data_IF_780386451489
#
_entry.id   IF_780386451489
#
_cell.length_a   1.000
_cell.length_b   1.000
_cell.length_c   1.000
_cell.angle_alpha   90.00
_cell.angle_beta   90.00
_cell.angle_gamma   90.00
#
_symmetry.space_group_name_H-M   'P 1'
#
loop_
_entity.id
_entity.type
_entity.pdbx_description
1 polymer ?
#
# COMPACT_ATOMS: atom_id res chain seq x y z
N UNK A 1 18.59 -37.77 4.73
CA UNK A 1 19.04 -36.21 5.56
C UNK A 1 18.59 -35.24 4.10
N UNK A 2 17.30 -34.70 4.64
CA UNK A 2 16.63 -33.75 4.18
C UNK A 2 16.73 -32.64 4.63
N UNK A 3 17.47 -31.35 4.53
CA UNK A 3 17.53 -29.82 5.27
C UNK A 3 16.10 -29.77 5.21
N UNK A 4 14.72 -29.93 5.93
CA UNK A 4 14.12 -28.77 6.02
C UNK A 4 14.44 -26.94 6.24
N UNK A 5 14.45 -26.73 4.98
CA UNK A 5 15.09 -25.38 4.42
C UNK A 5 13.87 -24.31 5.26
N UNK A 6 14.41 -23.83 6.42
CA UNK A 6 12.98 -23.35 7.33
C UNK A 6 13.19 -21.51 7.06
N UNK A 7 12.49 -21.74 6.39
CA UNK A 7 12.07 -19.91 5.70
C UNK A 7 11.96 -19.21 7.15
N UNK A 8 12.71 -18.46 7.44
CA UNK A 8 12.58 -17.22 8.37
C UNK A 8 11.71 -16.55 8.34
N UNK A 9 10.42 -17.20 8.38
CA UNK A 9 9.13 -15.75 8.13
C UNK A 9 8.90 -15.03 9.08
N UNK A 10 9.14 -13.76 9.28
CA UNK A 10 8.51 -13.15 10.62
C UNK A 10 7.15 -12.88 10.27
N UNK A 11 6.18 -12.90 10.22
CA UNK A 11 4.76 -12.52 9.89
C UNK A 11 3.95 -11.59 11.15
N UNK A 12 3.54 -10.94 11.31
CA UNK A 12 2.83 -9.95 12.01
C UNK A 12 1.48 -9.59 10.87
N UNK A 13 0.23 -10.24 12.05
CA UNK A 13 -1.15 -9.49 11.07
C UNK A 13 -1.92 -9.05 12.08
N UNK A 14 -2.23 -7.81 11.93
CA UNK A 14 -2.96 -7.20 12.84
C UNK A 14 -4.49 -7.70 12.23
N UNK A 15 -5.10 -7.81 13.28
CA UNK A 15 -6.53 -8.17 12.56
C UNK A 15 -7.42 -7.54 13.89
N UNK A 16 -8.91 -6.75 13.43
CA UNK A 16 -9.74 -6.45 14.60
C UNK A 16 -9.45 -5.59 16.02
N UNK A 17 -8.43 -5.05 15.88
CA UNK A 17 -8.16 -4.01 17.15
C UNK A 17 -7.70 -3.17 17.09
N UNK A 18 -8.14 -2.23 17.36
CA UNK A 18 -8.12 -0.56 18.28
C UNK A 18 -7.23 -0.48 19.18
N UNK A 19 -5.90 -1.01 18.77
CA UNK A 19 -4.32 -0.90 19.31
C UNK A 19 -4.16 0.30 19.09
N UNK A 20 -3.69 1.53 19.85
CA UNK A 20 -3.11 2.69 19.64
C UNK A 20 -1.54 2.29 19.74
N UNK A 21 -1.55 1.43 18.18
CA UNK A 21 -0.44 1.20 17.63
C UNK A 21 0.40 2.65 17.36
N UNK A 22 1.54 2.59 18.58
CA UNK A 22 2.60 3.65 18.27
C UNK A 22 3.64 3.57 17.34
N UNK A 23 3.81 3.58 16.13
CA UNK A 23 4.83 3.31 15.24
C UNK A 23 6.40 3.31 16.08
N UNK A 24 6.36 3.95 16.72
CA UNK A 24 7.93 3.79 17.74
C UNK A 24 7.86 2.24 18.33
N UNK A 25 7.02 1.77 18.87
CA UNK A 25 6.58 0.50 19.82
C UNK A 25 6.91 -0.50 18.80
N UNK A 26 7.06 -0.22 17.42
CA UNK A 26 7.60 -1.51 17.11
C UNK A 26 8.72 -1.80 16.00
N UNK A 27 10.02 -1.98 16.87
CA UNK A 27 10.99 -2.11 16.49
C UNK A 27 11.64 -3.06 16.33
N UNK A 28 10.77 -3.89 15.23
CA UNK A 28 10.75 -5.46 14.27
C UNK A 28 12.10 -5.42 13.22
N UNK A 29 13.46 -5.27 13.13
CA UNK A 29 14.19 -5.00 12.32
C UNK A 29 14.04 -6.42 11.29
N UNK A 30 13.48 -7.18 11.59
CA UNK A 30 13.47 -9.26 11.03
C UNK A 30 12.36 -9.05 10.39
N UNK A 31 11.08 -7.98 10.73
CA UNK A 31 9.77 -8.20 10.24
C UNK A 31 10.04 -8.14 8.32
N UNK A 32 9.90 -9.09 7.68
CA UNK A 32 9.71 -8.91 5.99
C UNK A 32 8.33 -8.88 5.89
N UNK A 33 6.92 -8.91 6.35
CA UNK A 33 5.79 -8.99 5.76
C UNK A 33 5.06 -8.62 6.75
N UNK A 34 3.88 -7.65 6.63
CA UNK A 34 3.35 -7.27 7.42
C UNK A 34 1.62 -6.78 6.58
N UNK A 35 0.64 -7.54 7.46
CA UNK A 35 -0.60 -7.24 6.95
C UNK A 35 -1.26 -6.69 8.03
N UNK A 36 -2.39 -6.04 7.38
CA UNK A 36 -2.78 -4.66 8.44
C UNK A 36 -4.55 -5.31 7.58
N UNK A 37 -5.54 -5.85 8.64
CA UNK A 37 -6.85 -5.60 8.25
C UNK A 37 -7.76 -5.26 9.31
N UNK A 38 -8.48 -4.39 8.66
CA UNK A 38 -9.48 -3.86 9.36
C UNK A 38 -9.15 -2.04 9.28
N UNK A 39 -9.66 -1.19 10.64
CA UNK A 39 -9.44 0.32 10.38
C UNK A 39 -7.75 0.80 10.43
N UNK A 40 -7.47 1.23 10.37
CA UNK A 40 -5.91 1.88 10.33
C UNK A 40 -5.69 3.25 9.61
N UNK A 41 -5.66 3.87 10.53
CA UNK A 41 -4.82 5.57 10.18
C UNK A 41 -3.84 5.51 8.99
N UNK A 42 -3.45 6.03 8.09
CA UNK A 42 -2.63 6.22 6.86
C UNK A 42 -1.83 6.36 7.76
N UNK A 43 -1.22 8.10 8.74
CA UNK A 43 -0.18 7.86 9.32
C UNK A 43 0.47 6.74 9.95
N UNK A 44 -0.16 6.08 10.69
CA UNK A 44 0.05 4.75 11.41
C UNK A 44 0.89 3.88 10.39
N UNK A 45 0.06 3.57 9.13
CA UNK A 45 0.78 2.95 8.39
C UNK A 45 2.00 3.55 7.60
N UNK A 46 1.80 4.41 7.09
CA UNK A 46 3.07 5.19 7.02
C UNK A 46 4.14 5.04 8.20
N UNK A 47 3.57 5.41 9.17
CA UNK A 47 5.06 5.47 10.22
C UNK A 47 5.37 3.68 10.62
N UNK A 48 4.63 2.85 10.14
CA UNK A 48 5.25 1.57 10.10
C UNK A 48 6.14 0.95 8.70
N UNK A 49 5.59 1.57 8.24
CA UNK A 49 6.18 1.20 6.47
C UNK A 49 7.91 2.01 6.91
N UNK A 50 7.97 3.41 7.73
CA UNK A 50 9.25 3.99 8.12
C UNK A 50 10.17 3.21 8.54
N UNK A 51 9.62 2.80 9.64
CA UNK A 51 10.38 1.67 11.09
C UNK A 51 10.24 0.74 10.74
N UNK A 52 9.62 -0.21 9.83
CA UNK A 52 10.16 -1.51 9.32
C UNK A 52 11.31 -1.58 8.16
N UNK A 53 12.66 -1.36 8.15
CA UNK A 53 13.46 -1.43 7.37
C UNK A 53 13.88 -2.56 6.12
N UNK A 54 13.39 -3.57 6.62
CA UNK A 54 13.51 -5.04 5.92
C UNK A 54 11.79 -5.39 5.23
N UNK A 55 11.15 -4.50 5.64
CA UNK A 55 8.99 -5.00 5.21
C UNK A 55 9.75 -5.09 3.69
N UNK A 56 9.35 -6.58 2.97
CA UNK A 56 9.56 -6.65 1.76
C UNK A 56 8.04 -6.90 1.50
N UNK A 57 6.77 -7.35 1.87
CA UNK A 57 5.50 -7.47 1.43
C UNK A 57 5.00 -6.75 2.54
N UNK A 58 3.74 -6.05 1.81
CA UNK A 58 2.85 -5.44 2.82
C UNK A 58 1.09 -5.99 2.08
N UNK A 59 0.73 -6.34 2.83
CA UNK A 59 -1.10 -6.27 2.41
C UNK A 59 -2.11 -5.50 3.22
N UNK A 60 -2.58 -4.62 2.88
CA UNK A 60 -3.65 -3.96 3.27
C UNK A 60 -5.31 -4.63 3.01
N UNK A 61 -5.95 -4.52 3.86
CA UNK A 61 -7.49 -5.20 3.55
C UNK A 61 -8.14 -3.94 4.67
N UNK A 62 -8.47 -2.68 4.39
CA UNK A 62 -8.69 -1.90 5.00
C UNK A 62 -10.18 -2.08 5.43
N UNK A 63 -10.54 -1.45 6.14
CA UNK A 63 -12.04 -1.45 6.67
C UNK A 63 -12.65 -0.13 7.06
N UNK A 64 -13.19 0.58 5.90
CA UNK A 64 -13.51 1.99 6.64
C UNK A 64 -14.59 2.56 7.06
N UNK A 65 -15.36 3.37 8.45
CA UNK A 65 -15.53 4.60 7.67
C UNK A 65 -14.33 5.81 7.72
N UNK A 66 -13.24 6.51 7.25
CA UNK A 66 -12.24 7.59 7.69
C UNK A 66 -13.08 8.68 7.67
N UNK A 67 -12.89 9.27 8.68
CA UNK A 67 -13.56 10.63 9.20
C UNK A 67 -12.27 10.88 9.75
N UNK A 68 -11.01 11.37 9.03
CA UNK A 68 -9.99 11.98 9.46
C UNK A 68 -9.57 12.84 8.63
N UNK A 69 -8.96 14.07 8.29
CA UNK A 69 -8.24 14.77 7.16
C UNK A 69 -7.40 13.87 6.98
N UNK A 70 -7.05 13.90 5.27
CA UNK A 70 -6.10 13.06 4.36
C UNK A 70 -4.92 13.41 4.65
N UNK A 71 -4.00 12.53 5.26
CA UNK A 71 -2.86 12.87 5.62
C UNK A 71 -2.30 13.10 4.45
N UNK A 72 -1.49 14.38 4.37
CA UNK A 72 -0.38 14.87 3.22
C UNK A 72 0.29 14.23 2.32
N UNK A 73 -0.88 13.35 1.70
CA UNK A 73 -0.22 12.71 0.52
C UNK A 73 0.38 13.82 -0.75
N UNK A 74 1.12 14.43 -0.25
CA UNK A 74 1.68 15.28 -1.48
C UNK A 74 1.98 14.76 -2.93
N UNK A 75 1.29 14.88 -3.86
CA UNK A 75 2.01 13.64 -5.02
C UNK A 75 2.54 14.83 -6.14
N UNK A 76 3.77 15.19 -6.06
CA UNK A 76 4.58 16.29 -6.95
C UNK A 76 4.12 16.25 -7.70
N UNK A 77 3.60 17.49 -9.05
CA UNK A 77 3.56 17.79 -10.22
C UNK A 77 4.56 16.46 -11.01
N UNK A 78 3.80 16.33 -12.36
CA UNK A 78 4.99 16.08 -13.22
C UNK A 78 6.03 16.72 -13.78
N UNK A 79 6.84 16.49 -14.05
CA UNK A 79 8.41 17.54 -14.54
C UNK A 79 8.49 18.27 -12.92
N UNK A 80 7.96 18.48 -12.17
CA UNK A 80 8.42 19.26 -10.97
C UNK A 80 9.89 18.89 -10.95
N UNK A 81 10.84 19.26 -10.23
CA UNK A 81 12.04 19.11 -10.19
C UNK A 81 12.57 18.95 -8.39
N UNK A 82 11.41 18.71 -7.78
CA UNK A 82 11.34 18.39 -6.33
C UNK A 82 10.97 17.22 -6.44
N UNK A 83 12.06 15.69 -6.26
CA UNK A 83 11.37 14.84 -6.40
C UNK A 83 10.70 14.00 -4.72
N UNK A 84 9.81 12.93 -4.67
CA UNK A 84 9.20 12.46 -3.57
C UNK A 84 10.39 12.16 -3.00
N UNK A 85 10.61 12.31 -1.44
CA UNK A 85 11.27 11.41 -0.47
C UNK A 85 11.42 10.32 -0.37
N UNK A 86 12.21 9.15 -0.79
CA UNK A 86 11.48 7.42 -0.77
C UNK A 86 11.49 7.27 0.77
N UNK A 87 10.18 6.48 1.16
CA UNK A 87 10.75 5.25 2.22
C UNK A 87 12.13 4.71 2.43
N UNK A 88 12.81 4.52 3.73
CA UNK A 88 13.92 3.46 3.72
C UNK A 88 13.32 1.84 3.94
N UNK A 89 13.00 1.32 2.70
CA UNK A 89 12.40 0.41 2.97
C UNK A 89 12.81 -0.85 1.96
N UNK A 90 12.55 -2.35 1.75
CA UNK A 90 12.90 -2.91 0.93
C UNK A 90 11.76 -3.41 0.64
N UNK A 91 10.21 -2.99 0.73
CA UNK A 91 9.47 -3.28 0.03
C UNK A 91 9.55 -3.63 -1.65
N UNK A 92 9.09 -4.86 -2.36
CA UNK A 92 9.25 -5.12 -3.39
C UNK A 92 7.21 -5.41 -3.66
N UNK A 93 6.54 -5.93 -2.75
CA UNK A 93 5.13 -6.12 -2.83
C UNK A 93 4.23 -5.12 -2.10
N UNK A 94 2.85 -4.83 -3.09
CA UNK A 94 2.35 -3.90 -2.19
C UNK A 94 0.74 -4.70 -2.98
N UNK A 95 -0.23 -5.30 -1.83
CA UNK A 95 -1.35 -5.75 -1.66
C UNK A 95 -2.22 -4.09 -1.12
N UNK A 96 -3.20 -4.05 -1.68
CA UNK A 96 -4.30 -2.80 -1.34
C UNK A 96 -5.66 -3.59 -1.42
N UNK A 97 -6.34 -3.61 -0.67
CA UNK A 97 -7.78 -3.68 -0.54
C UNK A 97 -8.81 -2.79 0.34
N UNK A 98 -9.96 -2.59 -0.32
CA UNK A 98 -10.98 -2.06 0.86
C UNK A 98 -12.11 -2.57 0.63
N UNK A 99 -12.82 -2.63 2.28
CA UNK A 99 -13.69 -3.12 2.16
C UNK A 99 -14.82 -2.17 1.86
N UNK A 100 -15.79 -2.83 0.86
CA UNK A 100 -16.77 -1.89 0.48
C UNK A 100 -17.47 -0.96 1.39
N UNK A 101 -17.74 -0.07 1.34
CA UNK A 101 -19.30 1.05 1.73
C UNK A 101 -18.48 2.02 1.27
N UNK A 102 -17.40 2.43 1.79
CA UNK A 102 -16.47 3.69 1.99
C UNK A 102 -15.04 3.85 2.12
N UNK A 103 -14.09 3.44 1.30
CA UNK A 103 -13.88 4.95 0.48
C UNK A 103 -13.85 5.52 -0.87
N UNK A 104 -14.25 6.31 -1.44
CA UNK A 104 -14.07 6.17 -2.89
C UNK A 104 -12.50 5.47 -3.53
N UNK A 105 -13.19 5.22 -4.86
CA UNK A 105 -12.11 4.92 -5.88
C UNK A 105 -10.58 5.89 -5.39
N UNK A 106 -11.06 7.62 -5.21
CA UNK A 106 -10.05 8.44 -5.45
C UNK A 106 -9.04 8.02 -4.12
N UNK A 107 -9.51 7.30 -2.93
CA UNK A 107 -8.35 7.49 -2.12
C UNK A 107 -7.35 6.14 -2.31
N UNK A 108 -8.43 4.68 -2.88
CA UNK A 108 -6.96 3.84 -3.29
C UNK A 108 -6.28 4.01 -4.56
N UNK A 109 -7.24 5.29 -5.08
CA UNK A 109 -5.94 5.90 -6.36
C UNK A 109 -4.75 6.57 -5.93
N UNK A 110 -5.09 7.38 -4.68
CA UNK A 110 -4.23 8.15 -4.05
C UNK A 110 -3.28 7.56 -3.30
N UNK A 111 -3.62 6.69 -2.54
CA UNK A 111 -2.73 5.77 -1.90
C UNK A 111 -1.69 5.27 -3.24
N UNK A 112 -2.38 4.16 -3.79
CA UNK A 112 -1.41 3.53 -4.61
C UNK A 112 -0.26 4.74 -5.55
N UNK A 113 -0.56 5.88 -5.82
CA UNK A 113 -0.12 6.91 -6.72
C UNK A 113 1.08 6.92 -5.88
N UNK A 114 0.87 7.53 -4.68
CA UNK A 114 1.98 8.00 -3.45
C UNK A 114 3.08 6.56 -2.83
N UNK A 115 2.44 5.51 -2.95
CA UNK A 115 3.50 4.27 -2.53
C UNK A 115 4.42 4.18 -3.68
N UNK A 116 3.63 4.54 -4.93
CA UNK A 116 4.57 3.88 -6.11
C UNK A 116 5.33 5.22 -6.17
N UNK A 117 5.76 6.28 -6.30
CA UNK A 117 6.36 7.48 -5.67
C UNK A 117 7.59 7.18 -4.46
N UNK A 118 6.83 6.92 -3.12
CA UNK A 118 7.41 6.59 -2.11
C UNK A 118 8.68 5.19 -2.24
N UNK A 119 8.22 4.27 -3.22
CA UNK A 119 8.75 3.25 -2.76
C UNK A 119 9.79 2.62 -3.60
N UNK A 120 10.75 3.26 -4.54
CA UNK A 120 11.49 2.40 -5.28
C UNK A 120 11.88 1.54 -5.90
N UNK A 121 11.74 -0.07 -4.94
CA UNK A 121 12.23 -0.71 -4.74
C UNK A 121 11.02 -1.37 -5.21
N UNK A 122 9.67 -1.06 -5.25
CA UNK A 122 8.17 -1.74 -5.57
C UNK A 122 8.14 -2.20 -6.93
N UNK A 123 8.19 -3.59 -6.95
CA UNK A 123 8.32 -4.68 -8.23
C UNK A 123 6.68 -5.31 -8.27
N UNK A 124 5.90 -4.81 -7.47
CA UNK A 124 4.57 -5.39 -7.97
C UNK A 124 3.40 -4.59 -7.10
N UNK A 125 2.57 -3.96 -7.94
CA UNK A 125 1.61 -3.33 -7.30
C UNK A 125 -0.44 -4.36 -7.29
N UNK A 126 -0.87 -4.92 -5.86
CA UNK A 126 -2.29 -5.62 -6.22
C UNK A 126 -2.88 -4.16 -5.83
N UNK A 127 -3.69 -4.28 -6.86
CA UNK A 127 -4.64 -2.67 -6.10
C UNK A 127 -6.58 -3.27 -6.36
N UNK A 128 -7.55 -4.17 -5.74
CA UNK A 128 -8.41 -4.00 -5.92
C UNK A 128 -9.43 -3.30 -5.70
N UNK A 129 -10.59 -3.38 -6.52
CA UNK A 129 -11.64 -1.79 -6.65
C UNK A 129 -11.10 -0.76 -7.21
N UNK A 130 -9.85 -0.61 -7.71
CA UNK A 130 -9.25 0.89 -7.92
C UNK A 130 -9.46 0.73 -9.83
N UNK A 131 -9.74 2.09 -10.03
CA UNK A 131 -10.52 2.14 -11.49
C UNK A 131 -8.48 2.18 -11.89
N UNK A 132 -8.35 1.28 -12.97
CA UNK A 132 -7.27 0.88 -13.16
C UNK A 132 -6.60 1.86 -14.55
N UNK A 133 -7.45 2.75 -15.14
CA UNK A 133 -6.84 3.75 -16.30
C UNK A 133 -5.72 4.86 -14.81
N UNK A 134 -6.55 5.58 -14.28
CA UNK A 134 -6.09 6.53 -13.42
C UNK A 134 -4.72 5.94 -12.88
N UNK A 135 -4.11 4.60 -12.32
CA UNK A 135 -3.30 4.44 -12.61
C UNK A 135 -2.33 4.07 -13.54
N UNK A 136 -2.32 3.78 -14.31
CA UNK A 136 -1.78 3.50 -15.47
C UNK A 136 -1.42 4.64 -15.93
N UNK A 137 -2.44 5.71 -16.67
CA UNK A 137 -2.18 7.43 -16.66
C UNK A 137 -1.28 7.87 -16.28
N UNK A 138 -0.90 7.75 -14.88
CA UNK A 138 -0.24 8.29 -13.86
C UNK A 138 1.28 7.81 -13.84
N UNK A 139 0.96 6.60 -14.19
CA UNK A 139 2.89 5.84 -14.61
C UNK A 139 3.14 6.30 -15.42
N UNK A 140 2.40 6.22 -17.26
CA UNK A 140 2.80 6.96 -18.28
C UNK A 140 3.31 8.60 -17.86
N UNK A 141 3.05 8.90 -17.01
CA UNK A 141 3.15 10.65 -16.75
C UNK A 141 4.15 10.97 -15.99
N UNK A 142 4.92 9.43 -15.52
CA UNK A 142 6.02 10.06 -14.14
C UNK A 142 6.57 9.11 -14.58
N UNK A 143 6.79 7.96 -15.77
CA UNK A 143 7.48 7.40 -15.75
C UNK A 143 9.28 7.76 -16.02
N UNK A 144 9.46 9.02 -17.18
CA UNK A 144 10.42 9.40 -17.50
C UNK A 144 11.19 10.64 -15.94
N UNK A 145 10.22 10.50 -15.39
CA UNK A 145 11.14 11.25 -13.30
C UNK A 145 11.18 10.07 -13.12
N UNK A 146 10.69 8.88 -13.01
CA UNK A 146 10.62 8.31 -11.97
C UNK A 146 10.77 6.18 -12.60
N UNK A 147 11.92 6.22 -13.11
CA UNK A 147 12.33 4.89 -13.96
C UNK A 147 11.58 3.42 -13.61
N UNK A 148 11.67 3.45 -12.04
CA UNK A 148 11.32 1.93 -11.75
C UNK A 148 9.81 1.95 -11.65
N UNK A 149 9.03 2.63 -12.52
CA UNK A 149 7.54 2.79 -12.46
C UNK A 149 7.02 1.93 -13.54
N UNK A 150 8.25 1.87 -14.55
CA UNK A 150 8.23 1.16 -15.76
C UNK A 150 8.58 -0.35 -15.72
N UNK A 151 8.94 -0.74 -14.23
CA UNK A 151 8.93 -2.46 -13.95
C UNK A 151 8.24 -2.80 -13.25
N UNK A 152 7.05 -2.44 -13.16
CA UNK A 152 6.27 -2.83 -12.22
C UNK A 152 4.95 -3.62 -12.90
N UNK A 153 5.20 -5.06 -12.03
CA UNK A 153 4.00 -5.66 -12.34
C UNK A 153 2.71 -5.35 -11.47
N UNK A 154 1.64 -5.05 -12.08
CA UNK A 154 0.73 -4.37 -12.13
C UNK A 154 -1.10 -5.16 -12.34
N UNK A 155 -1.50 -5.49 -11.01
CA UNK A 155 -2.70 -6.74 -10.96
C UNK A 155 -4.02 -5.86 -10.30
N UNK A 156 -4.52 -5.16 -11.26
CA UNK A 156 -5.95 -4.15 -10.88
C UNK A 156 -7.15 -4.79 -11.13
N UNK A 157 -7.87 -4.56 -10.33
CA UNK A 157 -8.95 -5.52 -10.60
C UNK A 157 -10.05 -4.07 -9.97
N UNK A 158 -11.39 -4.04 -10.88
CA UNK A 158 -12.43 -3.24 -10.76
C UNK A 158 -13.39 -3.67 -10.00
N UNK A 159 -13.67 -3.51 -9.53
CA UNK A 159 -15.04 -4.09 -8.47
C UNK A 159 -16.12 -4.21 -9.41
N UNK A 160 -16.86 -5.21 -9.83
CA UNK A 160 -18.18 -5.33 -10.50
C UNK A 160 -19.12 -5.04 -9.38
N UNK A 161 -19.69 -3.83 -10.65
CA UNK A 161 -21.15 -3.11 -9.84
C UNK A 161 -22.52 -3.85 -9.19
N UNK A 162 -22.10 -5.85 -9.62
CA UNK A 162 -23.01 -6.44 -10.32
C UNK A 162 -23.50 -7.35 -9.07
N UNK A 163 -22.75 -7.32 -7.81
CA UNK A 163 -23.49 -7.91 -6.40
C UNK A 163 -24.43 -7.17 -5.17
N UNK A 164 -24.32 -5.91 -5.85
CA UNK A 164 -26.06 -5.15 -4.76
C UNK A 164 -26.94 -5.13 -5.45
N UNK A 165 -27.42 -5.96 -6.86
CA UNK A 165 -28.98 -5.67 -6.92
C UNK A 165 -30.06 -7.55 -6.59
N UNK A 166 -29.04 -8.13 -5.69
CA UNK A 166 -29.92 -9.27 -4.75
C UNK A 166 -29.77 -9.47 -3.44
N UNK A 167 -30.47 -8.57 -2.53
CA UNK A 167 -31.30 -8.51 -1.58
C UNK A 167 -31.69 -7.66 -1.08
N UNK A 168 -32.71 -6.96 -1.78
CA UNK A 168 -33.55 -6.01 -1.03
C UNK A 168 -35.14 -6.19 -2.01
#
# INVERSE_FOLDING_TARGET
MESVQGSDKLELTICDHTLPVLPESFICTAMTRLMISGPTNLDTMFGLIQHLPNLVELALYLTYPYRGPYPDMTIPEAGSRTPAWPFRTKLMMVDIEFNNDWPSPTLTVALAKYLLLKIPTLTKLVAKQTPQQRILDFVEGYAGQYPHLGSIEFRLYEGDETDFERDH
#
